data_IF_445796068251
#
_entry.id   IF_445796068251
#
_cell.length_a   1.000
_cell.length_b   1.000
_cell.length_c   1.000
_cell.angle_alpha   90.00
_cell.angle_beta   90.00
_cell.angle_gamma   90.00
#
_symmetry.space_group_name_H-M   'P 1'
#
loop_
_entity.id
_entity.type
_entity.pdbx_description
1 polymer ?
#
# COMPACT_ATOMS: atom_id res chain seq x y z
N UNK A 1 21.33 -9.92 32.30
CA UNK A 1 20.74 -9.26 31.66
C UNK A 1 18.96 -9.35 32.53
N UNK A 2 18.35 -8.42 33.11
CA UNK A 2 18.06 -8.50 33.87
C UNK A 2 16.27 -8.37 33.25
N UNK A 3 16.14 -9.89 32.73
CA UNK A 3 15.04 -9.67 32.16
C UNK A 3 13.40 -9.84 33.23
N UNK A 4 12.97 -8.64 33.33
CA UNK A 4 11.88 -8.50 33.97
C UNK A 4 10.70 -8.99 33.42
N UNK A 5 9.82 -9.46 33.84
CA UNK A 5 8.77 -10.34 34.04
C UNK A 5 7.46 -9.60 33.59
N UNK A 6 7.05 -9.94 32.66
CA UNK A 6 5.85 -8.98 32.38
C UNK A 6 4.74 -9.10 33.63
N UNK A 7 3.98 -8.22 34.17
CA UNK A 7 2.67 -8.25 34.53
C UNK A 7 1.75 -9.06 34.42
N UNK A 8 1.15 -9.82 34.94
CA UNK A 8 -0.03 -10.64 34.55
C UNK A 8 -1.39 -9.17 34.78
N UNK A 9 -1.57 -9.09 33.29
CA UNK A 9 -2.30 -8.39 32.91
C UNK A 9 -2.30 -7.36 32.39
N UNK A 10 -1.52 -6.99 31.63
CA UNK A 10 -0.62 -5.83 30.83
C UNK A 10 -0.20 -6.38 29.57
N UNK A 11 -1.38 -5.73 28.59
CA UNK A 11 -1.13 -6.02 27.15
C UNK A 11 -0.22 -4.85 26.60
N UNK A 12 0.93 -4.86 26.47
CA UNK A 12 1.80 -3.55 25.31
C UNK A 12 0.87 -3.51 23.91
N UNK A 13 0.01 -1.89 23.94
CA UNK A 13 -0.05 -2.07 22.82
C UNK A 13 0.39 -0.84 21.73
N UNK A 14 1.67 -1.33 21.17
CA UNK A 14 2.72 -1.07 20.43
C UNK A 14 1.92 -0.04 19.53
N UNK A 15 1.72 1.21 19.73
CA UNK A 15 1.15 2.45 18.85
C UNK A 15 2.25 2.84 17.75
N UNK A 16 2.01 2.42 16.50
CA UNK A 16 3.20 2.76 15.14
C UNK A 16 2.81 4.01 15.57
N UNK A 17 3.80 4.90 15.24
CA UNK A 17 3.87 6.27 14.61
C UNK A 17 2.95 6.90 13.86
N UNK A 18 1.79 7.52 13.22
CA UNK A 18 0.67 8.12 12.83
C UNK A 18 1.74 8.71 11.29
N UNK A 19 1.26 8.50 9.73
CA UNK A 19 1.70 8.84 9.44
C UNK A 19 1.74 10.58 8.82
N UNK A 20 2.72 10.63 8.61
CA UNK A 20 2.55 12.31 8.32
C UNK A 20 1.96 12.65 6.97
N UNK A 21 1.83 14.07 6.58
CA UNK A 21 0.54 14.46 5.61
C UNK A 21 1.77 14.14 4.11
N UNK A 22 3.00 14.46 4.16
CA UNK A 22 4.33 14.23 3.54
C UNK A 22 4.31 12.82 2.92
N UNK A 23 4.46 11.64 3.45
CA UNK A 23 4.19 10.50 3.92
C UNK A 23 3.00 9.96 3.35
N UNK A 24 1.55 10.41 3.60
CA UNK A 24 0.35 10.04 2.98
C UNK A 24 0.24 10.40 1.50
N UNK A 25 0.48 11.87 1.08
CA UNK A 25 0.94 12.31 -0.09
C UNK A 25 1.63 11.69 -0.89
N UNK A 26 2.77 11.05 -0.66
CA UNK A 26 3.89 10.00 -1.53
C UNK A 26 3.06 8.76 -1.67
N UNK A 27 2.85 8.33 -0.61
CA UNK A 27 1.68 7.35 -1.05
C UNK A 27 0.42 7.34 -1.84
N UNK A 28 -0.29 8.12 -1.76
CA UNK A 28 -1.06 8.11 -2.63
C UNK A 28 -0.91 8.46 -3.88
N UNK A 29 -0.15 9.44 -4.54
CA UNK A 29 0.73 9.12 -5.37
C UNK A 29 1.44 7.92 -5.94
N UNK A 30 2.36 7.34 -5.09
CA UNK A 30 2.85 6.16 -5.93
C UNK A 30 1.03 4.84 -5.93
N UNK A 31 0.35 4.82 -5.87
CA UNK A 31 -0.56 4.53 -5.59
C UNK A 31 -1.55 4.67 -6.77
N UNK A 32 -1.52 5.80 -7.11
CA UNK A 32 -2.46 6.48 -8.02
C UNK A 32 -1.51 6.07 -9.59
N UNK A 33 -0.25 6.28 -9.57
CA UNK A 33 0.67 6.07 -10.47
C UNK A 33 0.76 4.80 -11.29
N UNK A 34 0.22 3.52 -9.96
CA UNK A 34 0.47 2.42 -10.28
C UNK A 34 -0.59 1.51 -10.63
N UNK A 35 -1.80 2.20 -9.98
CA UNK A 35 -2.97 1.91 -10.71
C UNK A 35 -3.36 2.50 -12.55
N UNK A 36 -2.80 3.85 -13.08
CA UNK A 36 -2.83 4.15 -13.93
C UNK A 36 -1.91 3.09 -15.03
N UNK A 37 -1.00 2.52 -14.78
CA UNK A 37 -0.02 2.14 -15.57
C UNK A 37 -0.83 0.55 -15.83
N UNK A 38 -1.44 0.12 -14.77
CA UNK A 38 -2.41 -1.09 -14.81
C UNK A 38 -3.10 -1.14 -15.51
N UNK A 39 -4.45 -0.17 -15.74
CA UNK A 39 -5.28 0.48 -16.51
C UNK A 39 -4.62 0.38 -17.75
N UNK A 40 -3.51 1.03 -18.32
CA UNK A 40 -2.95 1.35 -20.01
C UNK A 40 -2.69 -0.02 -20.01
N UNK A 41 -2.19 -1.42 -19.14
CA UNK A 41 -1.73 -2.24 -19.68
C UNK A 41 -3.02 -3.42 -20.05
N UNK A 42 -3.55 -2.64 -19.77
CA UNK A 42 -5.20 -3.81 -19.83
C UNK A 42 -6.18 -3.26 -21.21
N UNK A 43 -5.89 -1.70 -21.71
CA UNK A 43 -6.79 -1.01 -22.36
C UNK A 43 -5.77 -2.08 -23.66
N UNK A 44 -4.48 -1.74 -23.77
CA UNK A 44 -3.89 -1.63 -24.98
C UNK A 44 -4.04 -3.32 -25.20
N UNK A 45 -4.29 -4.39 -24.15
CA UNK A 45 -4.49 -5.61 -24.76
C UNK A 45 -5.82 -6.41 -25.02
N UNK A 46 -6.56 -5.00 -24.60
CA UNK A 46 -7.94 -5.02 -25.74
C UNK A 46 -7.86 -4.67 -27.30
N UNK A 47 -7.16 -3.73 -27.72
CA UNK A 47 -6.97 -3.10 -29.05
C UNK A 47 -6.76 -4.22 -29.83
N UNK A 48 -6.04 -5.39 -29.19
CA UNK A 48 -5.16 -5.87 -30.29
C UNK A 48 -6.07 -7.56 -30.59
N UNK A 49 -7.54 -7.49 -30.34
CA UNK A 49 -7.99 -8.19 -30.20
C UNK A 49 -9.26 -8.02 -32.06
N UNK A 50 -9.54 -6.85 -31.99
CA UNK A 50 -10.48 -6.64 -33.65
C UNK A 50 -10.01 -6.04 -34.54
N UNK A 51 -9.16 -6.69 -35.32
CA UNK A 51 -8.97 -6.27 -36.93
C UNK A 51 -9.25 -7.56 -37.69
N UNK A 52 -10.79 -7.52 -38.94
CA UNK A 52 -10.62 -8.05 -39.66
C UNK A 52 -11.07 -9.49 -40.24
N UNK A 53 -12.12 -9.92 -40.13
CA UNK A 53 -12.60 -11.46 -40.71
C UNK A 53 -13.09 -10.53 -42.50
#
# INVERSE_FOLDING_TARGET
MNIIKEPKGVDFIIQSPPLTDQERKKISDFIASSKSKKVVAKTIVKEKTTVKK
#
